data_IF_834097124814
#
_entry.id   IF_834097124814
#
_cell.length_a   1.000
_cell.length_b   1.000
_cell.length_c   1.000
_cell.angle_alpha   90.00
_cell.angle_beta   90.00
_cell.angle_gamma   90.00
#
_symmetry.space_group_name_H-M   'P 1'
#
loop_
_entity.id
_entity.type
_entity.pdbx_description
1 polymer ?
#
# COMPACT_ATOMS: atom_id res chain seq x y z
N UNK A 1 16.11 6.68 48.50
CA UNK A 1 15.39 5.53 48.05
C UNK A 1 14.50 5.31 48.58
N UNK A 2 13.85 4.37 47.83
CA UNK A 2 13.19 3.93 47.08
C UNK A 2 12.18 4.86 45.66
N UNK A 3 12.48 5.06 44.28
CA UNK A 3 12.68 4.34 43.50
C UNK A 3 11.18 3.90 42.78
N UNK A 4 10.06 4.78 42.77
CA UNK A 4 8.94 4.25 42.10
C UNK A 4 9.01 3.77 40.72
N UNK A 5 9.79 2.47 40.31
CA UNK A 5 9.35 2.01 38.83
C UNK A 5 8.32 1.79 38.75
N UNK A 6 7.48 3.03 37.55
CA UNK A 6 6.50 2.65 36.67
C UNK A 6 6.90 1.43 36.08
N UNK A 7 6.04 0.44 35.89
CA UNK A 7 6.28 -0.74 35.15
C UNK A 7 5.96 -0.10 34.33
N UNK A 8 6.51 0.13 33.21
CA UNK A 8 5.63 0.55 31.74
C UNK A 8 5.42 -0.39 31.56
N UNK A 9 3.86 0.25 31.29
CA UNK A 9 2.88 -1.22 30.57
C UNK A 9 3.36 -0.83 29.43
N UNK A 10 3.70 -2.22 28.61
CA UNK A 10 3.96 -2.41 27.17
C UNK A 10 2.74 -2.08 26.70
N UNK A 11 1.67 -2.23 26.76
CA UNK A 11 0.24 -2.19 25.97
C UNK A 11 -0.11 -0.57 26.16
N UNK A 12 0.90 0.31 25.68
CA UNK A 12 0.35 1.85 25.65
C UNK A 12 -0.25 1.98 24.13
N UNK A 13 -1.84 2.84 23.98
CA UNK A 13 -2.78 2.78 23.01
C UNK A 13 -2.28 3.97 22.14
N UNK A 14 -1.53 4.06 21.32
CA UNK A 14 -0.36 4.67 21.09
C UNK A 14 -0.78 4.99 19.22
N UNK A 15 0.61 5.46 18.78
CA UNK A 15 1.04 6.04 17.11
C UNK A 15 0.99 4.36 16.78
N UNK A 16 0.93 4.43 15.08
CA UNK A 16 1.70 3.35 14.29
C UNK A 16 2.55 2.65 15.31
N UNK A 17 2.65 1.16 15.45
CA UNK A 17 3.95 0.76 15.64
C UNK A 17 5.03 0.92 14.64
N UNK A 18 6.36 1.16 14.55
CA UNK A 18 7.30 1.39 13.77
C UNK A 18 8.60 0.50 14.04
N UNK A 19 8.82 0.08 15.20
CA UNK A 19 9.61 -0.95 15.37
C UNK A 19 9.32 -2.53 15.24
N UNK A 20 9.98 -3.16 14.74
CA UNK A 20 9.01 -4.77 14.34
C UNK A 20 8.89 -5.89 15.31
N UNK A 21 10.38 -5.24 16.42
CA UNK A 21 9.91 -5.97 17.85
C UNK A 21 8.99 -5.43 18.65
N UNK A 22 8.49 -4.24 18.61
CA UNK A 22 7.38 -4.08 19.67
C UNK A 22 5.79 -4.79 18.94
N UNK A 23 5.68 -5.06 17.63
CA UNK A 23 4.33 -5.75 17.15
C UNK A 23 4.19 -7.13 17.02
N UNK A 24 3.30 -7.88 18.28
CA UNK A 24 3.08 -9.04 18.58
C UNK A 24 1.66 -9.46 18.15
N UNK A 25 1.58 -10.82 17.56
CA UNK A 25 0.72 -11.01 17.20
C UNK A 25 0.44 -11.38 15.54
N UNK A 26 -1.09 -11.20 15.19
CA UNK A 26 -1.35 -11.55 13.99
C UNK A 26 -1.04 -12.14 12.72
N UNK A 27 -0.55 -13.57 13.06
CA UNK A 27 0.43 -14.00 12.63
C UNK A 27 -0.39 -14.89 11.40
N UNK A 28 -2.23 -15.35 11.61
CA UNK A 28 -2.85 -15.78 10.67
C UNK A 28 -3.17 -14.40 9.44
N UNK A 29 -2.95 -13.42 9.75
CA UNK A 29 -3.41 -12.20 9.33
C UNK A 29 -2.45 -11.64 8.15
N UNK A 30 -0.89 -11.64 8.50
CA UNK A 30 0.51 -12.06 8.19
C UNK A 30 0.59 -12.98 6.60
N UNK A 31 0.39 -14.38 7.38
CA UNK A 31 -0.10 -15.61 6.52
C UNK A 31 -0.67 -15.11 5.46
N UNK A 32 -1.61 -14.57 5.69
CA UNK A 32 -2.69 -14.05 4.32
C UNK A 32 -2.11 -13.44 3.35
N UNK A 33 -1.43 -11.95 3.91
CA UNK A 33 -0.97 -11.72 3.07
C UNK A 33 0.49 -11.86 2.54
N UNK A 34 0.96 -12.31 2.91
CA UNK A 34 2.02 -13.39 2.34
C UNK A 34 1.53 -14.66 1.49
N UNK A 35 0.36 -15.11 1.35
CA UNK A 35 -0.15 -16.23 0.95
C UNK A 35 -0.53 -15.55 -0.43
N UNK A 36 -1.50 -14.28 -0.39
CA UNK A 36 -1.53 -13.46 -1.87
C UNK A 36 -0.54 -12.56 -2.66
N UNK A 37 0.35 -13.13 -1.75
CA UNK A 37 1.65 -12.11 -2.45
C UNK A 37 2.79 -13.02 -3.22
N UNK A 38 2.92 -14.13 -2.69
CA UNK A 38 4.04 -15.11 -3.33
C UNK A 38 2.72 -16.44 -3.63
N UNK A 39 1.56 -16.21 -3.91
CA UNK A 39 0.27 -17.30 -4.50
C UNK A 39 0.95 -17.07 -6.40
N UNK A 40 0.24 -18.22 -7.35
CA UNK A 40 0.91 -18.38 -8.16
C UNK A 40 0.04 -16.80 -9.13
N UNK A 41 -1.16 -16.21 -8.88
CA UNK A 41 -1.97 -15.16 -9.36
C UNK A 41 -1.82 -14.17 -7.78
N UNK A 42 -0.48 -12.95 -7.82
CA UNK A 42 -0.45 -11.96 -6.74
C UNK A 42 -2.56 -11.70 -6.69
N UNK A 43 -3.02 -11.32 -5.50
CA UNK A 43 -4.11 -10.73 -5.85
C UNK A 43 -4.27 -9.59 -4.63
N UNK A 44 -4.85 -8.54 -4.97
CA UNK A 44 -5.37 -7.31 -3.86
C UNK A 44 -5.70 -7.81 -2.44
N UNK A 45 -5.69 -7.29 -1.51
CA UNK A 45 -5.98 -7.97 -0.31
C UNK A 45 -6.59 -6.43 0.20
N UNK A 46 -7.65 -6.51 1.16
CA UNK A 46 -8.59 -4.92 1.26
C UNK A 46 -8.18 -5.34 3.16
N UNK A 47 -7.54 -5.22 4.32
CA UNK A 47 -7.18 -4.74 4.84
C UNK A 47 -8.62 -4.55 6.09
N UNK A 48 -9.24 -4.62 6.42
CA UNK A 48 -10.76 -3.94 7.34
C UNK A 48 -10.91 -4.51 8.67
N UNK A 49 -11.09 -3.47 9.53
CA UNK A 49 -11.68 -3.82 11.05
C UNK A 49 -11.74 -2.29 11.73
N UNK A 50 -12.27 -2.30 12.76
CA UNK A 50 -12.64 -0.81 13.85
C UNK A 50 -11.39 -0.10 14.06
N UNK A 51 -11.47 1.28 13.95
CA UNK A 51 -10.75 2.50 13.97
C UNK A 51 -9.59 1.97 15.19
N UNK A 52 -8.79 2.35 15.23
CA UNK A 52 -7.36 1.62 16.24
C UNK A 52 -6.86 0.03 16.32
N UNK A 53 -7.69 -0.53 15.66
CA UNK A 53 -7.47 -2.40 16.32
C UNK A 53 -5.95 -2.43 15.15
N UNK A 54 -5.41 -1.42 14.87
CA UNK A 54 -3.73 -1.76 14.59
C UNK A 54 -3.72 -2.27 13.06
N UNK A 55 -4.38 -1.89 12.09
CA UNK A 55 -4.41 -2.17 10.82
C UNK A 55 -3.29 -1.09 10.04
N UNK A 56 -2.79 -0.53 10.33
CA UNK A 56 -1.56 0.46 10.12
C UNK A 56 -0.28 -0.14 10.37
N UNK A 57 -0.41 -0.31 11.71
CA UNK A 57 0.75 -1.32 12.14
C UNK A 57 0.88 -2.63 11.94
N UNK A 58 0.00 -3.69 11.35
CA UNK A 58 0.00 -4.75 10.46
C UNK A 58 0.18 -4.15 9.00
N UNK A 59 0.13 -3.70 8.23
CA UNK A 59 0.51 -3.07 6.95
C UNK A 59 1.61 -2.57 6.90
N UNK A 60 2.27 -1.60 7.70
CA UNK A 60 3.57 -0.96 8.15
C UNK A 60 5.02 -2.78 8.34
N UNK A 61 4.07 -3.05 9.63
CA UNK A 61 5.20 -4.19 9.78
C UNK A 61 5.21 -5.28 8.81
N UNK A 62 4.16 -6.13 7.96
CA UNK A 62 4.29 -6.63 6.75
C UNK A 62 5.50 -6.07 5.58
N UNK A 63 5.66 -4.57 5.75
CA UNK A 63 6.30 -3.87 4.25
C UNK A 63 7.58 -3.99 5.48
N UNK A 64 8.08 -4.15 7.04
CA UNK A 64 9.30 -4.05 7.43
C UNK A 64 10.07 -5.15 7.33
N UNK A 65 8.88 -6.78 7.43
CA UNK A 65 9.34 -7.94 7.34
C UNK A 65 9.01 -8.79 6.12
N UNK A 66 8.67 -8.84 4.91
CA UNK A 66 8.06 -8.96 4.13
C UNK A 66 9.09 -10.11 3.14
N UNK A 67 10.41 -9.75 3.15
CA UNK A 67 11.48 -10.41 2.61
C UNK A 67 11.90 -11.46 3.05
N UNK A 68 11.62 -11.72 4.32
CA UNK A 68 12.10 -12.73 5.64
C UNK A 68 10.68 -13.68 5.31
N UNK A 69 9.77 -13.70 4.53
CA UNK A 69 8.71 -14.60 4.83
C UNK A 69 8.22 -14.90 3.45
N UNK A 70 8.73 -14.42 2.01
CA UNK A 70 8.52 -14.95 1.04
C UNK A 70 9.45 -15.81 0.38
N UNK A 71 9.32 -17.01 -0.25
CA UNK A 71 10.27 -17.60 -0.91
C UNK A 71 11.09 -17.41 -1.70
N UNK A 72 10.79 -15.95 -2.36
CA UNK A 72 11.57 -15.45 -3.51
C UNK A 72 11.68 -13.94 -3.85
N UNK A 73 12.16 -13.65 -2.85
CA UNK A 73 12.20 -11.67 -2.26
C UNK A 73 12.95 -10.96 -3.56
N UNK A 74 13.79 -11.48 -4.27
CA UNK A 74 14.15 -10.46 -5.24
C UNK A 74 13.19 -10.74 -6.36
N UNK A 75 11.99 -11.56 -6.66
CA UNK A 75 11.00 -11.08 -7.79
C UNK A 75 10.44 -9.78 -7.25
N UNK A 76 10.13 -9.49 -5.85
CA UNK A 76 9.37 -8.31 -5.69
C UNK A 76 9.83 -7.40 -5.27
N UNK A 77 9.16 -5.71 -5.64
CA UNK A 77 9.42 -4.73 -5.27
C UNK A 77 8.08 -4.03 -4.72
N UNK A 78 7.97 -4.03 -3.17
CA UNK A 78 7.09 -3.92 -2.29
C UNK A 78 7.68 -2.29 -1.82
N UNK A 79 6.43 -1.42 -1.65
CA UNK A 79 6.58 -0.40 -1.90
C UNK A 79 5.11 -0.01 -0.38
N UNK A 80 5.54 1.17 0.17
CA UNK A 80 4.77 1.62 1.27
C UNK A 80 4.25 3.30 1.14
N UNK A 81 2.79 3.56 1.17
CA UNK A 81 2.11 4.92 0.91
C UNK A 81 1.19 4.92 2.10
N UNK A 82 1.55 6.33 2.67
CA UNK A 82 0.63 6.80 3.77
C UNK A 82 -0.03 7.75 3.01
N UNK A 83 -1.50 7.52 2.98
CA UNK A 83 -2.22 8.07 1.80
C UNK A 83 -2.96 9.66 2.77
N UNK A 84 -2.92 9.55 4.29
CA UNK A 84 -3.44 10.46 4.73
C UNK A 84 -2.25 11.57 5.43
N UNK A 85 -1.07 10.95 5.32
CA UNK A 85 0.13 11.70 5.73
C UNK A 85 0.55 12.79 4.55
N UNK A 86 0.07 12.18 2.87
CA UNK A 86 0.82 12.67 1.48
C UNK A 86 -0.75 12.70 0.99
N UNK A 87 -1.76 13.06 1.10
CA UNK A 87 -2.77 12.96 -0.08
C UNK A 87 -2.61 13.39 -1.13
N UNK A 88 -2.72 12.57 -2.30
CA UNK A 88 -2.66 13.08 -3.59
C UNK A 88 -3.89 13.73 -3.82
N UNK A 89 -4.20 15.36 -4.28
CA UNK A 89 -5.20 15.65 -4.85
C UNK A 89 -6.12 15.42 -5.99
N UNK A 90 -5.45 14.45 -6.69
CA UNK A 90 -6.12 14.29 -7.74
C UNK A 90 -5.40 12.42 -8.52
N UNK A 91 -5.91 11.98 -9.21
CA UNK A 91 -5.64 10.46 -9.86
C UNK A 91 -4.21 10.67 -10.24
N UNK A 92 -3.84 12.07 -11.17
CA UNK A 92 -2.70 11.84 -11.89
C UNK A 92 -1.57 12.29 -10.67
N UNK A 93 -1.98 12.50 -9.49
CA UNK A 93 -1.18 13.19 -8.31
C UNK A 93 -0.74 11.17 -7.76
N UNK A 94 -2.15 10.74 -7.78
CA UNK A 94 -1.65 9.33 -7.37
C UNK A 94 -0.47 8.24 -7.86
N UNK A 95 -0.80 8.44 -9.48
CA UNK A 95 -0.11 7.33 -9.90
C UNK A 95 1.06 7.99 -10.19
N UNK A 96 1.17 9.94 -10.03
CA UNK A 96 3.19 9.71 -9.32
C UNK A 96 3.66 9.63 -8.25
N UNK A 97 2.88 8.91 -7.06
CA UNK A 97 3.37 8.95 -5.94
C UNK A 97 3.75 7.71 -5.76
N UNK A 98 2.97 6.79 -6.53
CA UNK A 98 3.08 5.04 -7.21
C UNK A 98 4.19 5.03 -8.08
N UNK A 99 4.75 5.41 -8.60
CA UNK A 99 6.10 5.72 -9.67
C UNK A 99 6.68 6.16 -8.68
N UNK A 100 6.82 7.48 -8.08
CA UNK A 100 8.29 8.07 -7.31
C UNK A 100 8.64 7.17 -6.06
N UNK A 101 7.24 6.14 -5.87
CA UNK A 101 7.72 5.39 -4.52
C UNK A 101 8.55 4.03 -5.34
N UNK A 102 8.10 3.67 -6.23
CA UNK A 102 8.80 2.34 -7.14
C UNK A 102 10.06 3.12 -7.61
N UNK A 103 10.19 4.33 -7.82
CA UNK A 103 11.27 4.28 -8.60
C UNK A 103 12.93 4.86 -7.35
N UNK A 104 12.13 4.87 -6.32
CA UNK A 104 13.18 4.72 -4.93
C UNK A 104 13.72 3.24 -4.77
N UNK A 105 13.08 1.99 -5.14
CA UNK A 105 13.46 0.97 -4.84
C UNK A 105 14.49 0.52 -5.33
N UNK A 106 15.57 -0.12 -4.57
CA UNK A 106 17.06 -0.70 -5.24
C UNK A 106 16.78 -1.53 -6.28
N UNK A 107 15.75 -2.40 -6.39
CA UNK A 107 15.45 -3.66 -7.54
C UNK A 107 15.28 -2.45 -9.14
N UNK A 108 14.62 -1.50 -8.70
CA UNK A 108 14.34 -0.76 -9.61
C UNK A 108 15.37 -0.03 -10.37
N UNK A 109 16.22 0.42 -9.74
CA UNK A 109 17.76 0.80 -10.00
C UNK A 109 18.63 0.28 -10.56
N UNK A 110 18.47 -1.16 -10.42
CA UNK A 110 19.38 -1.69 -10.86
C UNK A 110 19.19 -2.13 -12.97
N UNK A 111 17.67 -1.66 -12.71
CA UNK A 111 17.14 -2.07 -14.37
C UNK A 111 17.13 -0.80 -15.36
N UNK A 112 17.90 -0.59 -15.99
CA UNK A 112 18.22 0.99 -16.74
C UNK A 112 17.03 1.15 -17.45
N UNK A 113 15.69 0.22 -18.05
CA UNK A 113 14.49 0.54 -18.60
C UNK A 113 13.78 1.19 -17.51
N UNK A 114 13.79 0.29 -16.42
CA UNK A 114 13.07 0.94 -15.76
C UNK A 114 12.85 2.53 -14.91
N UNK A 115 14.35 2.65 -14.55
CA UNK A 115 14.42 3.88 -14.55
C UNK A 115 14.80 4.84 -15.37
N UNK A 116 14.63 4.43 -16.48
CA UNK A 116 14.48 5.49 -17.27
C UNK A 116 13.21 5.78 -17.43
N UNK A 117 11.90 4.73 -17.59
CA UNK A 117 10.52 5.10 -17.63
C UNK A 117 10.21 5.79 -16.64
N UNK A 118 10.69 5.98 -15.30
CA UNK A 118 10.38 6.65 -14.07
C UNK A 118 10.71 7.14 -13.72
N UNK A 119 12.12 8.19 -14.85
CA UNK A 119 12.62 9.41 -14.91
C UNK A 119 11.41 10.76 -14.84
N UNK A 120 9.65 10.01 -15.61
CA UNK A 120 9.00 11.13 -15.78
C UNK A 120 7.71 9.90 -15.06
N UNK A 121 7.46 10.68 -13.76
CA UNK A 121 6.58 9.45 -13.03
C UNK A 121 5.07 9.63 -14.17
N UNK A 122 4.17 8.13 -14.08
CA UNK A 122 2.63 8.26 -14.75
C UNK A 122 1.90 8.86 -14.47
N UNK A 123 1.66 9.51 -14.87
CA UNK A 123 0.01 10.53 -14.69
C UNK A 123 -1.09 9.65 -14.92
N UNK A 124 -1.33 9.14 -15.61
CA UNK A 124 -2.33 8.04 -15.85
C UNK A 124 -2.79 6.50 -15.49
N UNK A 125 -3.89 6.10 -15.65
CA UNK A 125 -3.82 4.34 -15.69
C UNK A 125 -3.16 3.84 -16.64
N UNK A 126 -3.17 4.44 -18.14
CA UNK A 126 -2.37 4.18 -19.31
C UNK A 126 -1.50 4.02 -18.87
N UNK A 127 -0.37 5.28 -18.12
CA UNK A 127 1.20 5.13 -18.20
C UNK A 127 1.77 4.23 -17.13
N UNK A 128 0.57 4.25 -16.26
CA UNK A 128 1.03 3.27 -15.07
C UNK A 128 1.22 1.61 -15.08
N UNK A 129 -0.14 1.57 -16.23
CA UNK A 129 -0.08 0.17 -16.88
C UNK A 129 0.61 0.05 -18.08
N UNK A 130 1.32 0.32 -18.50
CA UNK A 130 2.80 0.06 -19.85
C UNK A 130 3.82 0.38 -18.49
N UNK A 131 3.93 1.09 -17.60
CA UNK A 131 4.92 0.87 -16.49
C UNK A 131 5.04 -0.46 -15.66
N UNK A 132 3.56 -0.95 -15.33
CA UNK A 132 3.68 -2.38 -15.07
C UNK A 132 3.74 -3.74 -15.69
N UNK A 133 3.51 -3.51 -17.20
CA UNK A 133 4.10 -4.32 -17.86
C UNK A 133 5.54 -4.57 -18.32
N UNK A 134 6.62 -3.23 -18.44
CA UNK A 134 7.82 -3.41 -18.03
C UNK A 134 8.59 -4.35 -16.97
N UNK A 135 7.80 -4.18 -15.81
CA UNK A 135 8.31 -4.83 -14.69
C UNK A 135 7.71 -6.44 -14.92
N UNK A 136 6.91 -6.59 -15.43
CA UNK A 136 6.74 -7.93 -15.92
C UNK A 136 7.65 -8.84 -16.55
N UNK A 137 8.23 -7.85 -17.86
CA UNK A 137 9.03 -7.89 -19.06
C UNK A 137 10.74 -8.46 -18.05
N UNK A 138 10.61 -8.21 -16.66
CA UNK A 138 11.89 -8.10 -15.73
C UNK A 138 11.79 -8.80 -14.51
N UNK A 139 10.70 -9.93 -14.87
CA UNK A 139 10.14 -10.94 -13.55
C UNK A 139 9.99 -10.27 -12.21
N UNK A 140 10.01 -9.22 -12.17
CA UNK A 140 9.72 -8.04 -11.29
C UNK A 140 8.41 -7.90 -10.59
N UNK A 141 7.90 -7.86 -9.66
CA UNK A 141 6.27 -7.86 -9.10
C UNK A 141 6.39 -6.42 -8.44
N UNK A 142 5.54 -5.23 -8.80
CA UNK A 142 5.24 -4.08 -8.03
C UNK A 142 4.16 -4.92 -6.37
N UNK A 143 4.22 -4.43 -5.47
CA UNK A 143 3.32 -4.55 -3.99
C UNK A 143 3.03 -3.05 -3.57
N UNK A 144 1.95 -2.94 -3.57
CA UNK A 144 1.70 -1.58 -2.95
C UNK A 144 0.92 -1.92 -1.56
N UNK A 145 1.81 -1.50 -0.82
CA UNK A 145 0.76 -1.09 0.57
C UNK A 145 0.34 0.33 0.85
N UNK A 146 -0.75 0.43 0.94
CA UNK A 146 -1.47 1.55 0.80
C UNK A 146 -2.09 1.95 2.18
N UNK A 147 -1.81 2.56 2.57
CA UNK A 147 -2.60 2.79 4.16
C UNK A 147 -3.40 4.07 4.16
N UNK A 148 -4.35 3.97 4.96
CA UNK A 148 -5.75 4.97 4.80
C UNK A 148 -6.31 5.10 3.35
N UNK A 149 -6.50 4.26 2.75
CA UNK A 149 -6.96 4.48 1.51
C UNK A 149 -8.27 4.84 0.80
N UNK A 150 -9.29 4.51 2.15
CA UNK A 150 -10.60 5.55 1.93
C UNK A 150 -10.55 7.19 2.13
N UNK A 151 -9.15 7.97 2.22
CA UNK A 151 -9.19 9.57 1.94
C UNK A 151 -9.42 9.40 1.07
N UNK A 152 -8.63 8.65 -0.43
CA UNK A 152 -8.95 8.92 -1.57
C UNK A 152 -10.29 8.65 -2.27
N UNK A 153 -11.42 8.11 -1.40
CA UNK A 153 -12.83 8.15 -1.93
C UNK A 153 -13.47 9.06 -1.38
N UNK A 154 -13.29 10.04 -0.45
CA UNK A 154 -13.71 11.37 0.11
C UNK A 154 -13.50 12.37 -1.07
N UNK A 155 -12.19 12.50 -1.58
CA UNK A 155 -12.14 13.45 -2.48
C UNK A 155 -12.83 13.31 -3.66
N UNK A 156 -13.91 12.86 -3.71
CA UNK A 156 -14.95 12.88 -4.67
C UNK A 156 -16.24 13.81 -4.49
N UNK A 157 -16.19 15.14 -5.54
CA UNK A 157 -17.24 16.14 -4.95
C UNK A 157 -18.52 15.27 -5.03
N UNK A 158 -19.18 15.65 -4.08
CA UNK A 158 -21.08 14.93 -3.71
C UNK A 158 -21.55 15.70 -5.29
N UNK A 159 -21.91 14.98 -6.16
CA UNK A 159 -21.99 15.26 -7.16
C UNK A 159 -22.17 14.41 -8.62
N UNK A 160 -21.30 13.27 -8.47
CA UNK A 160 -21.46 12.66 -9.66
C UNK A 160 -21.72 11.57 -9.66
N UNK A 161 -22.30 11.04 -8.69
CA UNK A 161 -23.39 9.49 -8.25
C UNK A 161 -25.36 10.34 -8.33
N UNK A 162 -26.06 10.42 -9.36
CA UNK A 162 -27.18 10.91 -9.76
C UNK A 162 -27.51 10.97 -11.04
N UNK A 163 -27.34 10.19 -12.27
CA UNK A 163 -28.39 10.17 -13.14
C UNK A 163 -29.65 9.71 -12.49
N UNK A 164 -30.62 10.50 -12.77
CA UNK A 164 -31.66 10.04 -12.64
C UNK A 164 -32.70 9.23 -13.35
N UNK A 165 -33.28 8.30 -12.71
CA UNK A 165 -33.51 7.10 -14.00
C UNK A 165 -34.68 7.64 -14.95
N UNK A 166 -34.53 7.92 -16.38
CA UNK A 166 -35.81 7.95 -17.25
C UNK A 166 -37.24 7.20 -17.18
N UNK A 167 -38.14 8.73 -16.78
CA UNK A 167 -39.29 8.31 -16.73
C UNK A 167 -39.96 8.09 -17.83
N UNK A 168 -40.38 7.13 -18.88
CA UNK A 168 -41.07 7.10 -19.33
C UNK A 168 -42.77 7.14 -19.30
N UNK A 169 -43.14 8.47 -19.50
CA UNK A 169 -44.65 8.51 -19.45
C UNK A 169 -45.06 8.71 -21.33
N UNK A 170 -46.27 7.85 -21.48
CA UNK A 170 -46.67 7.56 -22.24
C UNK A 170 -47.40 8.84 -23.00
N UNK A 171 -48.05 9.47 -24.48
CA UNK A 171 -48.48 9.77 -24.86
C UNK A 171 -48.60 9.77 -26.00
#
# INVERSE_FOLDING_TARGET
MPISSVRSCPFVAGPMITDPSRFVGRREELALLVHRMDGAQPTSVNVVGERRIGKSSLLYHFFQTWEQRVSSPSRFVVVYLDLQAKTPPNEATFYQALGRALARQPAVQRVESLRRSLLAPPRTYQDFSVLLEQFTDHVLLPVFCLDEFEVLLKSVPPGAAETKPISNTSG
#
